data_IF_254770232170
#
_entry.id   IF_254770232170
#
_cell.length_a   1.000
_cell.length_b   1.000
_cell.length_c   1.000
_cell.angle_alpha   90.00
_cell.angle_beta   90.00
_cell.angle_gamma   90.00
#
_symmetry.space_group_name_H-M   'P 1'
#
loop_
_entity.id
_entity.type
_entity.pdbx_description
1 polymer ?
#
# COMPACT_ATOMS: atom_id res chain seq x y z
N UNK A 1 -7.39 4.97 18.45
CA UNK A 1 -7.05 3.99 19.42
C UNK A 1 -5.84 3.26 18.83
N UNK A 2 -4.99 3.41 19.21
CA UNK A 2 -3.79 2.19 18.85
C UNK A 2 -3.75 1.12 19.25
N UNK A 3 -3.77 0.25 18.00
CA UNK A 3 -3.92 -1.23 18.21
C UNK A 3 -2.74 -1.76 19.08
N UNK A 4 -3.08 -2.70 19.71
CA UNK A 4 -2.08 -3.45 20.86
C UNK A 4 -1.38 -4.11 20.14
N UNK A 5 0.36 -4.16 20.18
CA UNK A 5 1.03 -5.42 19.75
C UNK A 5 0.27 -7.03 20.27
N UNK A 6 -0.18 -7.02 20.95
CA UNK A 6 -0.71 -8.30 21.34
C UNK A 6 -1.92 -8.73 20.01
N UNK A 7 -2.41 -8.11 18.60
CA UNK A 7 -2.88 -8.28 17.74
C UNK A 7 -1.84 -8.64 16.62
N UNK A 8 -0.46 -7.90 16.79
CA UNK A 8 0.09 -8.56 15.80
C UNK A 8 0.99 -9.12 15.73
N UNK A 9 1.60 -9.60 17.06
CA UNK A 9 2.16 -10.70 17.81
C UNK A 9 2.48 -11.75 16.76
N UNK A 10 1.49 -12.29 16.99
CA UNK A 10 1.22 -13.65 16.11
C UNK A 10 1.21 -14.01 14.67
N UNK A 11 1.53 -12.30 14.01
CA UNK A 11 1.67 -12.35 12.50
C UNK A 11 3.18 -12.32 12.48
N UNK A 12 3.72 -11.49 13.24
CA UNK A 12 5.14 -11.38 13.18
C UNK A 12 6.24 -12.28 13.73
N UNK A 13 5.58 -12.80 14.71
CA UNK A 13 6.09 -14.47 15.27
C UNK A 13 6.36 -15.73 13.66
N UNK A 14 5.24 -15.71 13.00
CA UNK A 14 4.97 -16.27 11.76
C UNK A 14 6.48 -15.84 10.94
N UNK A 15 5.98 -14.44 10.34
CA UNK A 15 7.40 -13.71 9.92
C UNK A 15 8.79 -14.03 10.55
N UNK A 16 8.77 -13.82 11.39
CA UNK A 16 10.34 -13.91 11.82
C UNK A 16 10.84 -15.43 12.15
N UNK A 17 10.05 -16.60 12.08
CA UNK A 17 10.11 -17.98 12.21
C UNK A 17 11.10 -18.31 10.26
N UNK A 18 10.79 -17.40 9.33
CA UNK A 18 11.22 -17.51 8.30
C UNK A 18 12.44 -17.93 7.78
N UNK A 19 12.43 -18.34 7.07
CA UNK A 19 14.34 -18.52 6.38
C UNK A 19 14.88 -17.75 5.05
N UNK A 20 13.45 -17.35 4.54
CA UNK A 20 13.51 -16.39 3.22
C UNK A 20 12.35 -15.89 3.06
N UNK A 21 12.81 -14.60 2.76
CA UNK A 21 11.70 -13.39 2.00
C UNK A 21 10.91 -13.79 0.37
N UNK A 22 10.08 -13.92 0.82
CA UNK A 22 9.08 -14.01 -0.55
C UNK A 22 7.63 -13.25 -0.57
N UNK A 23 6.77 -13.44 -1.90
CA UNK A 23 5.42 -13.02 -1.81
C UNK A 23 4.55 -13.80 -0.42
N UNK A 24 4.88 -14.70 0.00
CA UNK A 24 4.07 -15.58 1.07
C UNK A 24 4.39 -14.88 2.82
N UNK A 25 5.78 -13.87 2.34
CA UNK A 25 6.04 -13.30 3.58
C UNK A 25 4.31 -12.55 4.34
N UNK A 26 4.12 -12.49 5.64
CA UNK A 26 3.17 -11.88 6.52
C UNK A 26 3.29 -10.75 6.75
N UNK A 27 1.92 -10.02 6.29
CA UNK A 27 1.69 -8.91 6.71
C UNK A 27 0.27 -8.46 7.37
N UNK A 28 0.00 -7.91 7.69
CA UNK A 28 -1.07 -7.26 8.51
C UNK A 28 -2.22 -6.16 7.47
N UNK A 29 -3.49 -6.24 7.43
CA UNK A 29 -3.66 -4.72 6.96
C UNK A 29 -5.01 -4.59 7.96
N UNK A 30 -5.08 -3.57 8.42
CA UNK A 30 -6.18 -2.57 9.44
C UNK A 30 -6.72 -1.82 8.51
N UNK A 31 -8.66 -2.67 8.61
CA UNK A 31 -9.63 -2.02 8.03
C UNK A 31 -10.04 -0.30 8.00
N UNK A 32 -10.82 -0.06 7.70
CA UNK A 32 -11.36 1.48 8.61
C UNK A 32 -12.04 1.11 9.43
N UNK A 33 -12.58 -0.13 9.78
CA UNK A 33 -13.46 -0.49 10.91
C UNK A 33 -12.70 -0.50 12.27
N UNK A 34 -10.88 -0.89 12.01
CA UNK A 34 -10.01 -1.00 12.65
C UNK A 34 -9.81 -2.68 12.93
N UNK A 35 -10.46 -3.45 12.15
CA UNK A 35 -10.13 -4.90 11.94
C UNK A 35 -8.86 -5.05 11.42
N UNK A 36 -8.05 -6.41 12.13
CA UNK A 36 -7.16 -6.79 11.84
C UNK A 36 -7.41 -7.97 10.63
N UNK A 37 -7.23 -7.49 9.80
CA UNK A 37 -7.34 -8.96 8.63
C UNK A 37 -5.82 -9.74 8.39
N UNK A 38 -5.45 -10.78 8.34
CA UNK A 38 -3.99 -11.87 7.85
C UNK A 38 -4.18 -11.86 6.80
N UNK A 39 -3.10 -11.69 6.23
CA UNK A 39 -2.69 -11.87 4.96
C UNK A 39 -1.38 -11.71 4.20
N UNK A 40 -1.37 -11.64 3.43
CA UNK A 40 0.55 -12.03 2.73
C UNK A 40 0.44 -10.82 1.41
N UNK A 41 1.72 -10.61 1.46
CA UNK A 41 2.45 -9.75 0.63
C UNK A 41 1.62 -10.01 -0.94
N UNK A 42 1.69 -11.15 -1.59
CA UNK A 42 0.52 -11.66 -2.38
C UNK A 42 -0.90 -10.92 -2.67
N UNK A 43 -1.51 -11.35 -0.87
CA UNK A 43 -2.45 -10.98 -0.81
C UNK A 43 -3.08 -9.75 -0.83
N UNK A 44 -2.40 -9.05 -0.91
CA UNK A 44 -2.07 -7.06 -0.44
C UNK A 44 -3.39 -6.35 -1.63
N UNK A 45 -3.17 -6.50 -2.81
CA UNK A 45 -3.90 -6.38 -3.71
C UNK A 45 -5.46 -6.50 -3.65
N UNK A 46 -5.94 -7.43 -3.19
CA UNK A 46 -7.23 -7.71 -2.59
C UNK A 46 -7.84 -6.98 -1.98
N UNK A 47 -6.55 -6.85 -0.68
CA UNK A 47 -7.35 -5.78 0.73
C UNK A 47 -7.45 -4.42 0.39
N UNK A 48 -6.72 -3.71 -0.58
CA UNK A 48 -6.27 -2.28 -0.71
C UNK A 48 -7.42 -1.47 -1.93
N UNK A 49 -8.03 -2.14 -2.68
CA UNK A 49 -9.16 -1.44 -3.53
C UNK A 49 -7.92 -0.66 -4.62
N UNK A 50 -6.52 -1.89 -5.21
CA UNK A 50 -6.02 -1.26 -6.29
C UNK A 50 -6.30 -0.78 -7.30
N UNK A 51 -6.09 0.50 -7.82
CA UNK A 51 -6.07 0.67 -9.57
C UNK A 51 -4.73 0.64 -10.32
N UNK A 52 -5.13 -0.29 -11.05
CA UNK A 52 -4.48 -0.67 -11.97
C UNK A 52 -3.85 0.35 -13.25
N UNK A 53 -4.98 0.90 -13.41
CA UNK A 53 -5.09 1.62 -14.91
C UNK A 53 -4.22 2.95 -14.33
N UNK A 54 -4.27 3.42 -12.90
CA UNK A 54 -3.60 4.80 -12.13
C UNK A 54 -1.96 4.55 -12.31
N UNK A 55 -1.65 3.10 -12.64
CA UNK A 55 0.17 2.75 -12.85
C UNK A 55 0.32 2.94 -13.78
N UNK A 56 -0.44 2.74 -15.13
CA UNK A 56 0.36 2.94 -16.32
C UNK A 56 0.57 4.71 -16.69
N UNK A 57 2.08 4.21 -17.45
CA UNK A 57 2.62 5.10 -18.30
C UNK A 57 1.76 6.55 -18.69
N UNK A 58 0.74 5.92 -19.56
CA UNK A 58 0.28 7.11 -20.43
C UNK A 58 -1.07 7.55 -19.07
N UNK A 59 -1.84 7.10 -18.05
CA UNK A 59 -2.08 7.69 -17.30
C UNK A 59 -1.62 8.66 -16.43
N UNK A 60 -0.35 7.75 -15.86
CA UNK A 60 0.86 9.08 -15.31
C UNK A 60 1.46 10.52 -15.70
N UNK A 61 1.66 10.07 -17.06
CA UNK A 61 1.30 11.17 -17.90
C UNK A 61 0.22 12.22 -18.22
N UNK A 62 -0.79 11.79 -18.12
CA UNK A 62 -2.16 12.19 -18.56
C UNK A 62 -1.71 13.34 -17.12
N UNK A 63 -2.22 13.03 -15.88
CA UNK A 63 -1.80 13.80 -14.81
C UNK A 63 -0.79 14.39 -14.36
N UNK A 64 0.54 14.37 -15.13
CA UNK A 64 1.56 15.39 -14.93
C UNK A 64 1.31 16.63 -15.79
N UNK A 65 0.88 16.40 -17.26
CA UNK A 65 1.00 16.96 -17.94
C UNK A 65 -0.71 17.83 -17.65
N UNK A 66 -1.31 17.73 -16.96
CA UNK A 66 -3.02 18.05 -16.42
C UNK A 66 -2.63 19.13 -15.31
N UNK A 67 -1.58 18.83 -14.52
CA UNK A 67 -1.23 19.82 -13.57
C UNK A 67 -0.13 20.53 -14.14
N UNK A 68 0.70 20.27 -15.01
CA UNK A 68 1.66 21.07 -15.81
C UNK A 68 0.45 21.99 -16.55
N UNK A 69 -0.42 22.04 -17.54
CA UNK A 69 -1.09 22.57 -18.20
C UNK A 69 -2.30 22.66 -18.08
N UNK A 70 -2.74 21.98 -16.86
CA UNK A 70 -4.58 22.00 -17.15
C UNK A 70 -5.14 20.91 -17.82
N UNK A 71 -6.41 20.13 -17.11
CA UNK A 71 -6.57 18.87 -18.09
C UNK A 71 -7.76 18.66 -19.25
N UNK A 72 -7.84 19.96 -19.60
CA UNK A 72 -8.62 20.10 -21.00
C UNK A 72 -6.84 19.52 -22.08
N UNK A 73 -5.83 21.30 -22.28
CA UNK A 73 -5.01 20.71 -22.62
C UNK A 73 -4.40 18.95 -22.85
N UNK A 74 -4.31 19.27 -21.63
CA UNK A 74 -3.72 17.37 -21.52
C UNK A 74 -4.52 16.27 -22.39
N UNK A 75 -5.62 16.27 -21.87
CA UNK A 75 -6.28 15.19 -22.49
C UNK A 75 -6.52 15.64 -23.95
N UNK A 76 -6.39 16.56 -24.87
CA UNK A 76 -5.86 16.98 -26.31
C UNK A 76 -4.88 16.34 -26.68
N UNK A 77 -3.76 16.42 -25.99
CA UNK A 77 -2.61 16.21 -26.34
C UNK A 77 -2.92 14.01 -25.99
N UNK A 78 -3.12 14.10 -25.21
CA UNK A 78 -2.59 12.92 -25.05
C UNK A 78 -3.67 11.85 -25.74
N UNK A 79 -5.04 12.64 -26.44
CA UNK A 79 -5.90 11.86 -27.29
C UNK A 79 -5.00 11.40 -28.85
N UNK A 80 -4.45 12.61 -29.01
CA UNK A 80 -4.03 13.15 -30.24
C UNK A 80 -2.22 12.00 -30.54
N UNK A 81 -1.90 11.71 -29.12
CA UNK A 81 -0.67 11.07 -29.22
C UNK A 81 -0.66 9.47 -29.52
N UNK A 82 -1.90 9.11 -28.34
CA UNK A 82 -2.01 7.90 -27.60
C UNK A 82 -3.77 7.68 -28.09
N UNK A 83 -4.29 7.93 -28.77
CA UNK A 83 -5.48 7.92 -28.75
C UNK A 83 -6.81 6.92 -27.97
N UNK A 84 -7.20 5.72 -28.20
CA UNK A 84 -7.94 4.92 -27.81
C UNK A 84 -7.45 4.02 -26.75
N UNK A 85 -6.10 3.72 -26.77
CA UNK A 85 -5.72 3.29 -25.89
C UNK A 85 -5.71 4.05 -24.28
N UNK A 86 -5.31 5.23 -24.35
CA UNK A 86 -5.52 6.50 -23.64
C UNK A 86 -6.77 6.01 -23.03
N UNK A 87 -7.52 6.28 -23.89
CA UNK A 87 -8.95 6.64 -23.43
C UNK A 87 -9.71 5.58 -22.80
N UNK A 88 -9.39 4.13 -23.33
CA UNK A 88 -10.00 3.20 -22.49
C UNK A 88 -9.05 3.34 -21.16
N UNK A 89 -7.91 3.31 -21.09
CA UNK A 89 -7.27 3.27 -19.92
C UNK A 89 -7.65 4.60 -18.97
N UNK A 90 -7.73 5.67 -18.99
CA UNK A 90 -8.42 6.59 -18.41
C UNK A 90 -9.68 6.08 -17.71
N UNK A 91 -11.04 5.81 -18.91
CA UNK A 91 -12.00 5.35 -18.47
C UNK A 91 -12.24 4.07 -17.45
N UNK A 92 -11.32 3.03 -17.44
CA UNK A 92 -10.76 2.31 -16.42
C UNK A 92 -10.36 3.04 -15.44
N UNK A 93 -9.08 3.95 -14.95
CA UNK A 93 -8.47 4.77 -13.97
C UNK A 93 -9.86 5.26 -13.39
N UNK A 94 -10.54 6.04 -14.06
CA UNK A 94 -11.94 6.60 -13.65
C UNK A 94 -13.40 5.72 -12.56
N UNK A 95 -13.06 4.81 -13.52
CA UNK A 95 -14.03 3.77 -13.11
C UNK A 95 -13.87 3.19 -11.58
N UNK A 96 -12.15 3.12 -11.45
CA UNK A 96 -12.04 2.33 -10.04
C UNK A 96 -11.55 3.40 -9.38
N UNK A 97 -11.84 4.63 -9.49
CA UNK A 97 -11.94 5.40 -8.75
C UNK A 97 -13.07 5.65 -7.71
N UNK A 98 -14.34 5.83 -8.98
CA UNK A 98 -15.30 5.42 -8.36
C UNK A 98 -16.31 4.40 -7.82
N UNK A 99 -15.15 3.27 -7.88
CA UNK A 99 -15.23 2.40 -6.84
C UNK A 99 -14.84 2.16 -5.80
N UNK A 100 -14.03 3.28 -5.05
CA UNK A 100 -13.39 3.73 -4.59
C UNK A 100 -11.82 2.97 -3.97
N UNK A 101 -10.92 3.47 -5.39
CA UNK A 101 -9.56 2.53 -5.49
C UNK A 101 -8.89 3.65 -4.56
N UNK A 102 -7.74 3.37 -3.21
CA UNK A 102 -7.46 4.61 -2.54
C UNK A 102 -6.11 4.10 -3.50
N UNK A 103 -5.26 3.04 -3.84
CA UNK A 103 -4.02 3.15 -4.01
C UNK A 103 -3.58 2.39 -5.24
N UNK A 104 -3.14 2.63 -5.50
CA UNK A 104 -1.94 2.13 -7.44
C UNK A 104 -1.36 0.76 -6.79
N UNK A 105 -0.96 0.06 -8.35
CA UNK A 105 0.21 -0.89 -7.77
C UNK A 105 1.28 -0.57 -8.01
N UNK A 106 1.41 0.82 -8.01
CA UNK A 106 3.16 0.99 -7.76
C UNK A 106 3.57 1.26 -6.32
N UNK A 107 2.64 1.85 -5.28
CA UNK A 107 2.12 1.70 -4.27
C UNK A 107 2.15 0.18 -3.44
N UNK A 108 1.54 -0.78 -4.20
CA UNK A 108 2.23 -2.32 -3.75
C UNK A 108 3.19 -2.41 -4.08
N UNK A 109 3.92 -2.58 -4.94
CA UNK A 109 4.80 -2.53 -5.23
C UNK A 109 6.10 -2.03 -3.93
N UNK A 110 5.61 -0.75 -3.99
CA UNK A 110 6.57 0.07 -2.74
C UNK A 110 6.31 -0.29 -1.05
N UNK A 111 4.85 -0.95 -1.17
CA UNK A 111 4.67 -2.09 -0.23
C UNK A 111 5.75 -3.13 0.08
N UNK A 112 5.59 -4.08 -1.04
CA UNK A 112 6.43 -5.09 -1.11
C UNK A 112 7.97 -4.51 -0.68
N UNK A 113 8.43 -3.60 -1.19
CA UNK A 113 9.92 -3.08 -1.21
C UNK A 113 10.12 -2.70 0.15
N UNK A 114 9.01 -2.34 1.05
CA UNK A 114 9.19 -1.68 2.30
C UNK A 114 8.99 -2.86 3.21
N UNK A 115 8.23 -4.03 3.07
CA UNK A 115 8.55 -4.99 3.86
C UNK A 115 9.96 -5.78 3.61
N UNK A 116 10.28 -6.10 2.58
CA UNK A 116 11.98 -6.96 2.57
C UNK A 116 12.68 -5.56 3.43
N UNK A 117 12.64 -4.55 3.49
CA UNK A 117 13.26 -3.85 4.00
C UNK A 117 13.48 -4.10 5.62
N UNK A 118 11.73 -4.51 6.09
CA UNK A 118 11.64 -4.76 7.59
C UNK A 118 11.90 -6.18 8.04
N UNK A 119 11.39 -7.11 7.24
CA UNK A 119 12.50 -8.42 7.16
C UNK A 119 13.88 -8.62 7.57
N UNK A 120 14.38 -7.27 6.21
CA UNK A 120 16.14 -7.04 6.13
C UNK A 120 16.99 -6.78 7.75
N UNK A 121 15.70 -6.47 8.74
CA UNK A 121 16.32 -5.19 9.99
C UNK A 121 16.51 -6.75 10.82
N UNK A 122 17.27 -6.28 12.19
CA UNK A 122 17.36 -6.68 13.12
C UNK A 122 16.81 -6.48 14.79
N UNK A 123 15.81 -6.08 15.45
CA UNK A 123 15.02 -7.28 15.19
C UNK A 123 14.05 -6.91 14.01
N UNK A 124 13.24 -8.24 13.21
CA UNK A 124 12.81 -8.32 12.02
C UNK A 124 11.42 -7.66 12.27
N UNK A 125 10.96 -6.75 11.13
CA UNK A 125 9.82 -6.02 11.24
C UNK A 125 8.57 -6.50 10.35
N UNK A 126 7.22 -6.44 10.87
CA UNK A 126 6.29 -7.20 9.90
C UNK A 126 5.62 -5.52 9.48
N UNK A 127 5.28 -5.71 8.41
CA UNK A 127 4.75 -4.66 7.42
C UNK A 127 2.87 -4.63 7.66
N UNK A 128 2.67 -3.85 8.59
CA UNK A 128 1.54 -3.11 8.35
C UNK A 128 0.81 -2.06 7.34
N UNK A 129 -0.21 -2.18 6.99
CA UNK A 129 -0.94 -1.07 6.28
C UNK A 129 -2.42 -0.99 6.83
N UNK A 130 -2.68 0.41 7.51
CA UNK A 130 -3.81 0.57 8.09
C UNK A 130 -4.20 1.70 6.64
N UNK A 131 -5.58 1.00 6.57
CA UNK A 131 -6.13 1.74 5.36
C UNK A 131 -7.33 2.70 6.24
N UNK A 132 -7.09 3.68 5.80
CA UNK A 132 -8.09 5.10 6.22
C UNK A 132 -8.68 5.71 5.07
N UNK A 133 -9.56 6.52 5.10
CA UNK A 133 -10.43 6.82 4.73
C UNK A 133 -10.50 7.04 2.71
N UNK A 134 -9.48 7.37 2.63
CA UNK A 134 -8.83 8.22 1.73
C UNK A 134 -7.97 7.43 0.73
N UNK A 135 -6.84 6.89 1.62
CA UNK A 135 -5.77 6.52 1.84
C UNK A 135 -4.98 5.32 2.46
N UNK A 136 -4.04 4.72 2.97
CA UNK A 136 -3.63 3.87 3.62
C UNK A 136 -1.96 3.97 3.86
N UNK A 137 -1.67 4.10 5.33
CA UNK A 137 -0.42 4.31 5.71
C UNK A 137 0.58 3.10 5.74
N UNK A 138 1.45 2.83 5.55
CA UNK A 138 2.42 1.86 5.08
C UNK A 138 3.51 2.35 6.41
N UNK A 139 3.36 0.73 7.50
CA UNK A 139 4.14 0.84 8.73
C UNK A 139 4.72 -0.72 8.67
N UNK A 140 6.25 -0.49 9.10
CA UNK A 140 7.02 -1.11 9.90
C UNK A 140 6.59 -1.59 11.20
N UNK A 141 6.40 -2.66 11.82
CA UNK A 141 6.29 -2.70 13.36
C UNK A 141 7.28 -4.07 13.73
N UNK A 142 8.20 -3.53 15.00
CA UNK A 142 9.03 -4.50 15.25
C UNK A 142 8.18 -4.78 17.27
N UNK A 143 9.11 -5.86 17.30
CA UNK A 143 8.01 -6.45 19.50
C UNK A 143 8.78 -5.07 19.57
N UNK A 144 7.96 -4.39 20.56
CA UNK A 144 8.60 -3.31 21.71
C UNK A 144 10.02 -4.09 21.70
N UNK A 145 10.47 -2.72 21.93
CA UNK A 145 11.57 -2.63 22.35
C UNK A 145 11.47 -2.72 24.36
N UNK A 146 12.14 -4.31 25.00
CA UNK A 146 12.03 -3.98 26.27
C UNK A 146 12.93 -2.40 26.94
N UNK A 147 12.95 -1.95 26.33
CA UNK A 147 13.85 -0.66 27.24
C UNK A 147 12.53 0.57 27.54
N UNK A 148 11.07 0.52 27.22
CA UNK A 148 10.20 1.27 27.57
C UNK A 148 9.36 0.94 28.76
N UNK A 149 9.66 -0.39 29.40
CA UNK A 149 9.31 -0.66 30.57
C UNK A 149 9.18 -0.10 31.62
N UNK A 150 10.35 0.48 32.13
CA UNK A 150 10.86 1.22 33.38
C UNK A 150 10.94 3.19 32.71
N UNK A 151 10.45 3.74 32.52
CA UNK A 151 10.86 5.34 32.09
C UNK A 151 8.95 6.13 32.87
N UNK A 152 8.13 5.16 33.01
CA UNK A 152 6.74 5.84 33.98
C UNK A 152 6.55 5.21 35.09
N UNK A 153 7.66 5.66 36.26
CA UNK A 153 7.61 5.71 37.67
C UNK A 153 8.69 6.24 37.86
N UNK A 154 8.95 7.38 37.41
CA UNK A 154 9.59 8.62 38.53
C UNK A 154 8.69 9.91 38.12
#
# INVERSE_FOLDING_TARGET
>A
MKRNWSDIEPHWLRLSNRTAFDLSAECVVIDQQNEVMQTTLSGLSTHLRVSSAMSSPLVKQFIALAKERGAEKAMHKMLMNSGEEFAQLWKEAQSDLQRGAITTMDDVVEAVATAKKGYDESPRRILVIQVNQRDCDVLLVGPPDDDESDSWNA
#
